data_IF_399186062208
#
_entry.id   IF_399186062208
#
_cell.length_a   1.000
_cell.length_b   1.000
_cell.length_c   1.000
_cell.angle_alpha   90.00
_cell.angle_beta   90.00
_cell.angle_gamma   90.00
#
_symmetry.space_group_name_H-M   'P 1'
#
loop_
_entity.id
_entity.type
_entity.pdbx_description
1 polymer ?
#
# COMPACT_ATOMS: atom_id res chain seq x y z
N UNK A 1 3.37 -8.28 29.81
CA UNK A 1 2.64 -9.77 30.31
C UNK A 1 3.62 -10.53 28.76
N UNK A 2 4.68 -11.32 29.51
CA UNK A 2 5.40 -12.13 28.49
C UNK A 2 4.71 -13.07 27.77
N UNK A 3 3.77 -13.45 27.79
CA UNK A 3 2.75 -14.19 26.89
C UNK A 3 2.58 -13.13 25.21
N UNK A 4 2.32 -11.63 25.48
CA UNK A 4 1.84 -10.75 24.92
C UNK A 4 3.83 -10.49 23.68
N UNK A 5 4.76 -10.37 24.30
CA UNK A 5 5.98 -10.22 23.89
C UNK A 5 5.96 -11.13 22.67
N UNK A 6 5.76 -12.24 23.58
CA UNK A 6 6.11 -13.91 22.37
C UNK A 6 5.31 -13.93 21.67
N UNK A 7 4.33 -13.57 21.45
CA UNK A 7 3.54 -13.64 20.64
C UNK A 7 3.82 -13.10 19.47
N UNK A 8 3.97 -11.21 20.04
CA UNK A 8 4.46 -10.34 19.20
C UNK A 8 6.15 -10.91 18.07
N UNK A 9 6.37 -11.84 19.09
CA UNK A 9 7.59 -12.02 18.45
C UNK A 9 7.69 -13.18 17.33
N UNK A 10 6.68 -14.37 17.72
CA UNK A 10 6.04 -15.02 16.57
C UNK A 10 5.55 -14.76 15.40
N UNK A 11 4.68 -14.23 15.63
CA UNK A 11 4.30 -12.81 14.64
C UNK A 11 5.31 -11.94 13.91
N UNK A 12 6.19 -11.61 14.32
CA UNK A 12 7.41 -11.03 13.03
C UNK A 12 7.85 -11.52 12.34
N UNK A 13 8.32 -13.22 13.11
CA UNK A 13 8.83 -14.23 12.08
C UNK A 13 8.22 -14.83 11.36
N UNK A 14 6.80 -14.84 11.49
CA UNK A 14 6.20 -15.45 9.99
C UNK A 14 5.51 -14.46 9.19
N UNK A 15 5.68 -12.85 9.51
CA UNK A 15 5.37 -12.14 8.25
C UNK A 15 6.90 -11.89 7.50
N UNK A 16 8.02 -12.08 8.48
CA UNK A 16 9.35 -12.11 7.58
C UNK A 16 9.93 -13.14 6.64
N UNK A 17 8.88 -14.32 7.09
CA UNK A 17 9.35 -15.34 5.81
C UNK A 17 8.19 -15.14 5.04
N UNK A 18 7.15 -14.85 5.61
CA UNK A 18 6.34 -14.43 4.08
C UNK A 18 6.91 -13.51 2.96
N UNK A 19 7.77 -12.25 3.69
CA UNK A 19 8.18 -11.67 2.55
C UNK A 19 9.15 -12.13 1.43
N UNK A 20 10.18 -13.30 2.15
CA UNK A 20 10.93 -14.52 1.96
C UNK A 20 10.52 -15.22 1.01
N UNK A 21 9.09 -15.22 0.56
CA UNK A 21 8.85 -16.63 -0.14
C UNK A 21 8.33 -15.67 -1.35
N UNK A 22 9.47 -16.09 -2.54
CA UNK A 22 9.47 -15.31 -3.77
C UNK A 22 8.11 -16.29 -4.69
N UNK A 23 7.01 -14.87 -4.40
CA UNK A 23 6.32 -15.29 -5.33
C UNK A 23 5.51 -13.65 -6.07
N UNK A 24 4.63 -14.15 -7.01
CA UNK A 24 3.97 -12.84 -7.57
C UNK A 24 3.62 -11.97 -7.25
N UNK A 25 3.11 -12.59 -5.89
CA UNK A 25 2.30 -11.72 -4.63
C UNK A 25 2.76 -11.29 -3.74
N UNK A 26 4.48 -10.96 -3.70
CA UNK A 26 5.53 -10.44 -2.94
C UNK A 26 5.02 -8.38 -3.10
N UNK A 27 4.47 -8.07 -3.98
CA UNK A 27 3.98 -6.99 -4.35
C UNK A 27 3.43 -6.21 -3.50
N UNK A 28 1.95 -7.12 -3.71
CA UNK A 28 0.90 -7.42 -3.01
C UNK A 28 0.97 -7.01 -1.34
N UNK A 29 1.81 -8.23 -1.16
CA UNK A 29 1.86 -8.65 0.39
C UNK A 29 3.00 -7.45 1.36
N UNK A 30 3.84 -6.50 0.31
CA UNK A 30 4.63 -5.47 0.61
C UNK A 30 3.95 -4.51 0.82
N UNK A 31 2.84 -4.17 -0.13
CA UNK A 31 1.79 -3.09 -0.10
C UNK A 31 1.19 -2.99 1.27
N UNK A 32 0.27 -4.37 1.53
CA UNK A 32 -0.55 -4.97 2.85
C UNK A 32 0.57 -4.03 4.36
N UNK A 33 1.57 -4.82 4.34
CA UNK A 33 2.68 -4.35 5.08
C UNK A 33 3.20 -2.81 5.60
N UNK A 34 3.30 -2.08 4.65
CA UNK A 34 3.31 -0.87 4.90
C UNK A 34 2.08 -0.04 4.78
N UNK A 35 0.97 -0.88 4.47
CA UNK A 35 -0.34 0.32 4.75
C UNK A 35 -0.82 -0.01 6.31
N UNK A 36 -0.19 -1.23 6.67
CA UNK A 36 -0.42 -1.67 7.94
C UNK A 36 0.27 -1.09 9.16
N UNK A 37 1.22 -0.60 8.33
CA UNK A 37 2.38 0.72 9.54
C UNK A 37 3.56 -0.36 9.83
N UNK A 38 4.17 -1.74 8.95
CA UNK A 38 4.66 -2.50 9.73
C UNK A 38 5.84 -2.28 9.39
N UNK A 39 6.12 -1.85 7.88
CA UNK A 39 7.32 -1.63 7.14
C UNK A 39 8.73 -1.52 8.04
N UNK A 40 8.75 -0.58 9.18
CA UNK A 40 10.09 -0.25 9.91
C UNK A 40 10.36 -1.27 10.51
N UNK A 41 9.45 -2.70 10.27
CA UNK A 41 10.15 -3.91 11.46
C UNK A 41 10.81 -4.69 10.38
N UNK A 42 11.11 -4.12 8.86
CA UNK A 42 11.20 -5.36 8.10
C UNK A 42 11.83 -4.37 6.79
N UNK A 43 12.60 -3.41 6.86
CA UNK A 43 12.97 -2.34 5.85
C UNK A 43 13.87 -3.00 5.15
N UNK A 44 14.58 -4.17 5.74
CA UNK A 44 15.67 -4.92 4.93
C UNK A 44 15.16 -5.69 4.09
N UNK A 45 14.02 -6.57 4.66
CA UNK A 45 13.64 -7.22 3.70
C UNK A 45 13.00 -7.15 2.46
N UNK A 46 12.23 -6.06 2.80
CA UNK A 46 11.43 -5.52 1.63
C UNK A 46 12.57 -4.89 0.60
N UNK A 47 13.25 -4.38 1.15
CA UNK A 47 14.62 -3.43 0.01
C UNK A 47 15.37 -5.04 -0.58
N UNK A 48 15.43 -6.09 0.16
CA UNK A 48 16.04 -7.38 -0.55
C UNK A 48 15.08 -7.33 -1.45
N UNK A 49 13.96 -7.59 -1.24
CA UNK A 49 12.68 -8.29 -2.38
C UNK A 49 12.47 -7.30 -3.15
N UNK A 50 12.75 -5.84 -3.26
CA UNK A 50 12.15 -5.19 -4.26
C UNK A 50 13.43 -5.29 -5.60
N UNK A 51 14.56 -5.22 -4.76
CA UNK A 51 16.28 -5.45 -5.75
C UNK A 51 16.11 -6.55 -6.16
N UNK A 52 15.34 -7.85 -5.83
CA UNK A 52 15.40 -9.30 -6.33
C UNK A 52 14.28 -8.86 -7.78
N UNK A 53 13.69 -8.36 -6.99
CA UNK A 53 12.39 -7.90 -8.46
C UNK A 53 13.07 -7.03 -9.58
N UNK A 54 13.27 -6.42 -9.46
CA UNK A 54 13.97 -4.97 -10.22
C UNK A 54 15.38 -5.73 -10.96
N UNK A 55 15.76 -6.41 -10.10
CA UNK A 55 17.14 -7.38 -11.14
C UNK A 55 16.47 -8.48 -11.83
N UNK A 56 15.74 -9.20 -11.86
CA UNK A 56 14.79 -10.74 -12.02
C UNK A 56 14.03 -9.86 -13.45
N UNK A 57 13.23 -8.41 -13.29
CA UNK A 57 12.95 -8.32 -14.73
C UNK A 57 13.95 -7.29 -15.06
N UNK A 58 14.97 -6.61 -15.13
CA UNK A 58 16.29 -6.34 -15.52
C UNK A 58 15.50 -5.03 -15.71
N UNK A 59 15.33 -3.98 -15.03
CA UNK A 59 14.44 -2.85 -14.92
C UNK A 59 15.24 -1.93 -14.27
N UNK A 60 15.78 -0.49 -15.48
CA UNK A 60 15.96 0.32 -14.90
C UNK A 60 14.18 0.89 -14.94
N UNK A 61 13.71 1.76 -13.76
CA UNK A 61 12.46 1.84 -14.02
C UNK A 61 12.33 3.58 -14.38
N UNK A 62 11.92 3.58 -15.31
CA UNK A 62 11.65 4.77 -16.22
C UNK A 62 10.02 4.76 -16.05
N UNK A 63 10.03 5.95 -16.58
CA UNK A 63 8.13 6.58 -16.62
C UNK A 63 7.55 5.99 -18.08
N UNK A 64 8.47 5.37 -18.96
CA UNK A 64 7.99 4.64 -20.66
C UNK A 64 7.56 3.65 -20.21
N UNK A 65 7.96 3.15 -18.92
CA UNK A 65 7.12 1.85 -18.71
C UNK A 65 5.55 1.69 -18.54
N UNK A 66 4.90 3.09 -18.89
CA UNK A 66 4.17 3.26 -18.97
C UNK A 66 3.23 3.77 -20.07
N UNK A 67 4.10 3.68 -21.63
CA UNK A 67 3.71 3.98 -22.64
C UNK A 67 3.40 2.61 -23.15
N UNK A 68 3.52 1.56 -22.75
CA UNK A 68 2.51 -0.14 -22.73
C UNK A 68 1.56 -0.11 -23.09
N UNK A 69 -0.18 1.03 -21.85
CA UNK A 69 -0.49 1.45 -21.13
C UNK A 69 -1.51 2.34 -22.77
N UNK A 70 -0.50 2.86 -23.45
CA UNK A 70 -1.45 3.83 -24.33
C UNK A 70 -1.47 3.05 -25.57
N UNK A 71 -2.63 3.16 -26.69
CA UNK A 71 -3.12 3.18 -27.79
C UNK A 71 -2.49 4.06 -28.53
N UNK A 72 -2.39 3.90 -30.27
CA UNK A 72 -1.62 4.12 -31.22
C UNK A 72 -1.99 5.72 -31.52
N UNK A 73 -2.75 6.75 -30.61
CA UNK A 73 -3.09 7.51 -30.63
C UNK A 73 -2.26 8.03 -29.60
N UNK A 74 -1.61 7.63 -28.53
CA UNK A 74 -1.08 8.15 -27.42
C UNK A 74 -1.88 8.11 -25.83
N UNK A 75 -3.15 8.17 -26.41
CA UNK A 75 -4.25 7.97 -25.60
C UNK A 75 -3.95 6.69 -24.00
N UNK A 76 -4.42 6.43 -23.15
CA UNK A 76 -4.31 5.84 -22.31
C UNK A 76 -5.41 4.67 -22.96
N UNK A 77 -5.16 2.90 -22.88
CA UNK A 77 -6.23 2.27 -23.31
C UNK A 77 -7.57 2.51 -22.32
N UNK A 78 -8.48 2.57 -23.20
CA UNK A 78 -10.00 2.31 -22.27
C UNK A 78 -10.26 0.96 -21.51
N UNK A 79 -9.56 -0.05 -21.91
CA UNK A 79 -10.17 -0.93 -21.26
C UNK A 79 -9.31 -1.45 -19.93
N UNK A 80 -8.30 -0.52 -20.06
CA UNK A 80 -7.91 -0.50 -18.18
C UNK A 80 -8.87 -0.26 -17.15
N UNK A 81 -9.94 0.42 -17.54
CA UNK A 81 -11.33 1.02 -16.98
C UNK A 81 -12.02 -0.21 -16.23
N UNK A 82 -11.68 -1.17 -16.99
CA UNK A 82 -12.05 -2.52 -16.30
C UNK A 82 -10.99 -3.12 -15.13
N UNK A 83 -9.82 -2.69 -14.89
CA UNK A 83 -9.42 -3.23 -13.74
C UNK A 83 -8.84 -1.66 -13.17
N UNK A 84 -9.72 -2.15 -11.94
CA UNK A 84 -10.34 -1.19 -11.06
C UNK A 84 -8.63 -0.74 -9.86
N UNK A 85 -8.13 -2.27 -9.41
CA UNK A 85 -7.05 -2.01 -8.86
C UNK A 85 -6.04 -1.65 -9.72
N UNK A 86 -5.66 -1.90 -11.12
CA UNK A 86 -4.80 -1.45 -11.43
C UNK A 86 -5.02 0.46 -11.69
N UNK A 87 -5.61 0.49 -12.38
CA UNK A 87 -6.06 1.74 -11.68
C UNK A 87 -6.02 3.22 -11.37
N UNK A 88 -6.60 2.09 -9.44
CA UNK A 88 -6.21 3.40 -8.73
C UNK A 88 -4.71 2.67 -8.25
N UNK A 89 -3.49 1.89 -8.53
CA UNK A 89 -2.12 1.94 -7.89
C UNK A 89 -1.37 2.38 -9.84
N UNK A 90 -2.23 3.44 -10.89
CA UNK A 90 -1.75 4.19 -11.73
C UNK A 90 -1.86 5.42 -11.35
N UNK A 91 -3.16 5.61 -10.77
CA UNK A 91 -3.53 7.01 -9.93
C UNK A 91 -2.37 6.95 -8.69
N UNK A 92 -1.98 6.32 -8.01
CA UNK A 92 -1.33 6.29 -6.54
C UNK A 92 0.29 6.90 -7.20
N UNK A 93 0.70 6.40 -8.51
CA UNK A 93 1.59 6.46 -8.90
C UNK A 93 1.79 7.43 -9.48
N UNK A 94 1.38 7.70 -10.38
CA UNK A 94 1.13 9.34 -10.74
C UNK A 94 1.71 10.63 -9.95
N UNK A 95 1.69 10.41 -8.50
CA UNK A 95 1.67 11.30 -7.69
C UNK A 95 3.54 11.68 -7.43
N UNK A 96 3.84 10.76 -7.98
CA UNK A 96 5.33 10.12 -7.14
C UNK A 96 6.23 10.96 -8.73
N UNK A 97 5.87 11.42 -9.60
CA UNK A 97 6.22 12.11 -10.54
C UNK A 97 6.94 13.16 -10.43
N UNK A 98 8.13 13.44 -11.35
CA UNK A 98 9.27 14.36 -11.73
C UNK A 98 8.79 15.32 -12.49
N UNK A 99 9.43 16.93 -12.19
CA UNK A 99 9.22 17.83 -13.18
C UNK A 99 9.32 17.50 -14.39
N UNK A 100 8.82 17.38 -15.32
CA UNK A 100 8.97 17.07 -16.83
C UNK A 100 8.28 15.60 -17.33
N UNK A 101 7.50 14.86 -16.72
CA UNK A 101 7.04 13.84 -16.68
C UNK A 101 5.40 13.46 -16.59
N UNK A 102 5.43 13.97 -18.69
CA UNK A 102 3.78 14.02 -18.63
C UNK A 102 3.43 13.00 -18.83
N UNK A 103 3.43 11.90 -18.88
CA UNK A 103 2.36 10.53 -18.90
C UNK A 103 2.11 10.41 -17.55
N UNK A 104 2.44 10.93 -16.64
CA UNK A 104 2.38 10.43 -14.91
C UNK A 104 1.12 11.65 -15.01
N UNK A 105 1.28 12.78 -15.65
CA UNK A 105 0.02 13.98 -15.84
C UNK A 105 -1.16 13.71 -16.43
N UNK A 106 -0.79 12.85 -17.65
CA UNK A 106 -1.86 12.37 -18.00
C UNK A 106 -2.88 10.96 -17.30
N UNK A 107 -1.75 10.07 -16.80
CA UNK A 107 -2.25 9.10 -16.31
C UNK A 107 -2.91 9.42 -14.88
N UNK A 108 -2.76 10.50 -14.24
CA UNK A 108 -3.10 11.45 -12.71
C UNK A 108 -4.56 11.83 -13.59
N UNK A 109 -4.79 12.66 -14.84
CA UNK A 109 -6.29 12.87 -15.52
C UNK A 109 -7.10 11.57 -15.52
N UNK A 110 -6.35 10.94 -16.13
CA UNK A 110 -7.32 9.45 -16.68
C UNK A 110 -7.45 8.71 -15.72
N UNK A 111 -7.01 8.42 -15.10
CA UNK A 111 -7.35 8.11 -13.40
C UNK A 111 -8.48 8.31 -12.79
N UNK A 112 -7.89 9.63 -12.35
CA UNK A 112 -8.79 10.47 -11.67
C UNK A 112 -10.53 10.23 -12.11
N UNK A 113 -10.56 10.53 -13.74
CA UNK A 113 -11.77 10.83 -13.89
C UNK A 113 -12.96 9.45 -14.32
N UNK A 114 -12.19 8.46 -14.88
CA UNK A 114 -12.30 7.03 -14.21
C UNK A 114 -13.17 6.68 -12.68
N UNK A 115 -12.23 7.13 -11.80
CA UNK A 115 -12.07 6.02 -10.68
C UNK A 115 -13.46 7.21 -9.72
N UNK A 116 -13.71 8.50 -10.08
CA UNK A 116 -15.08 9.60 -9.73
C UNK A 116 -15.86 8.96 -10.11
N UNK A 117 -15.99 8.36 -11.39
CA UNK A 117 -16.83 7.42 -12.25
C UNK A 117 -17.15 5.89 -11.96
N UNK A 118 -16.86 5.66 -11.10
CA UNK A 118 -17.21 3.95 -10.79
C UNK A 118 -18.83 3.76 -10.39
N UNK A 119 -18.58 3.05 -10.59
CA UNK A 119 -20.20 2.30 -10.17
C UNK A 119 -20.23 1.43 -9.18
N UNK A 120 -18.83 0.91 -8.80
CA UNK A 120 -18.95 -0.03 -7.66
C UNK A 120 -20.05 -0.13 -6.39
N UNK A 121 -19.90 -1.41 -5.95
CA UNK A 121 -21.01 -1.60 -4.59
C UNK A 121 -19.81 -0.72 -3.38
N UNK A 122 -20.51 0.39 -3.30
CA UNK A 122 -20.25 1.34 -2.16
C UNK A 122 -19.84 0.72 -0.77
N UNK A 123 -20.21 -0.35 -0.43
CA UNK A 123 -19.49 -1.40 0.65
C UNK A 123 -18.26 -2.43 -0.09
N UNK A 124 -17.93 -2.14 -0.73
CA UNK A 124 -16.86 -2.96 -1.45
C UNK A 124 -15.30 -2.44 -0.85
N UNK A 125 -14.49 -3.28 -0.36
CA UNK A 125 -13.17 -2.63 0.30
C UNK A 125 -12.34 -1.75 -0.85
N UNK A 126 -12.84 -2.15 -1.85
CA UNK A 126 -11.98 -1.35 -3.06
C UNK A 126 -12.55 -0.09 -3.42
N UNK A 127 -13.93 0.27 -3.36
CA UNK A 127 -14.56 1.45 -3.37
C UNK A 127 -14.03 2.55 -2.08
N UNK A 128 -13.88 1.70 -1.20
CA UNK A 128 -13.42 2.46 0.14
C UNK A 128 -12.22 3.18 -0.15
N UNK A 129 -11.35 2.51 -0.51
CA UNK A 129 -9.84 2.44 -1.09
C UNK A 129 -9.64 3.57 -2.10
N UNK A 130 -10.35 3.50 -3.05
CA UNK A 130 -10.44 4.52 -4.10
C UNK A 130 -11.01 6.16 -3.20
N UNK A 131 -12.06 6.26 -3.17
CA UNK A 131 -12.75 6.88 -2.04
C UNK A 131 -11.30 7.69 -1.46
N UNK A 132 -10.89 6.99 -0.69
CA UNK A 132 -10.05 7.88 0.23
C UNK A 132 -8.49 8.36 -0.79
N UNK A 133 -8.36 7.43 -1.63
CA UNK A 133 -7.10 7.93 -2.52
C UNK A 133 -7.28 9.28 -3.40
N UNK A 134 -8.79 9.31 -3.69
CA UNK A 134 -9.43 10.57 -4.27
C UNK A 134 -9.51 11.50 -3.48
N UNK A 135 -9.75 11.47 -1.98
CA UNK A 135 -9.45 12.75 -0.95
C UNK A 135 -8.24 12.99 -0.61
N UNK A 136 -7.20 12.21 -0.66
CA UNK A 136 -5.76 12.71 -0.54
C UNK A 136 -4.79 11.31 -1.02
N UNK A 137 -4.09 11.61 -2.12
CA UNK A 137 -3.02 10.28 -2.10
C UNK A 137 -2.18 9.69 -0.83
N UNK A 138 -1.72 8.20 -1.04
CA UNK A 138 -1.28 7.88 -0.25
C UNK A 138 -0.45 8.09 0.24
N UNK A 139 0.62 8.99 -0.58
CA UNK A 139 1.86 9.28 -0.29
C UNK A 139 2.16 10.77 0.70
N UNK A 140 0.71 11.29 0.61
CA UNK A 140 0.44 12.46 1.46
C UNK A 140 -0.13 12.14 2.95
N UNK A 141 -0.75 10.82 3.17
CA UNK A 141 -1.42 10.67 4.12
C UNK A 141 -0.05 10.53 5.35
N UNK A 142 -1.26 10.94 6.81
CA UNK A 142 -0.29 10.70 8.17
C UNK A 142 -0.05 9.15 8.05
N UNK A 143 0.88 8.66 8.28
CA UNK A 143 1.35 7.20 8.54
C UNK A 143 0.39 6.38 9.15
N UNK A 144 0.42 6.74 10.27
CA UNK A 144 -0.09 6.48 11.58
C UNK A 144 -1.77 6.16 11.29
N UNK A 145 -2.30 7.65 10.60
CA UNK A 145 -3.80 7.45 10.73
C UNK A 145 -4.19 7.05 9.66
N UNK A 146 -3.55 6.69 8.32
CA UNK A 146 -3.45 5.71 7.20
C UNK A 146 -3.86 4.46 8.04
N UNK A 147 -2.51 3.49 8.68
CA UNK A 147 -2.42 2.63 9.17
C UNK A 147 -3.71 2.15 9.85
N UNK A 148 -4.33 2.91 10.91
CA UNK A 148 -5.31 2.61 11.94
C UNK A 148 -6.59 2.23 10.96
N UNK A 149 -6.43 2.85 10.08
CA UNK A 149 -8.16 2.96 9.16
C UNK A 149 -7.51 1.70 8.57
N UNK A 150 -6.53 1.35 7.83
CA UNK A 150 -6.26 0.16 6.79
C UNK A 150 -6.39 -1.12 7.91
N UNK A 151 -5.77 -1.20 9.13
CA UNK A 151 -6.26 -2.23 9.79
C UNK A 151 -7.85 -2.22 10.04
N UNK A 152 -8.38 -1.31 9.90
CA UNK A 152 -9.91 -1.41 10.39
C UNK A 152 -10.61 -1.94 8.85
N UNK A 153 -9.87 -1.42 7.80
CA UNK A 153 -10.58 -1.62 6.70
C UNK A 153 -10.14 -3.21 5.65
N UNK A 154 -8.68 -3.52 6.36
CA UNK A 154 -7.82 -4.76 5.61
C UNK A 154 -8.70 -5.93 6.67
N UNK A 155 -8.96 -5.87 7.65
CA UNK A 155 -9.63 -7.01 8.57
C UNK A 155 -11.10 -7.53 7.76
N UNK A 156 -11.77 -6.70 7.20
CA UNK A 156 -13.41 -6.49 6.67
C UNK A 156 -13.09 -7.58 5.30
N UNK A 157 -12.00 -8.07 4.43
CA UNK A 157 -11.53 -9.16 3.43
C UNK A 157 -11.91 -9.78 4.04
N UNK A 158 -12.35 -10.93 3.19
CA UNK A 158 -12.40 -12.33 2.92
C UNK A 158 -11.36 -12.61 3.17
N UNK A 159 -10.44 -12.18 2.41
CA UNK A 159 -9.07 -12.93 2.10
C UNK A 159 -7.98 -12.65 3.11
N UNK A 160 -8.01 -12.15 4.16
CA UNK A 160 -7.28 -11.01 4.86
C UNK A 160 -6.32 -11.82 5.75
N UNK A 161 -5.50 -11.59 5.43
CA UNK A 161 -4.65 -12.39 5.89
C UNK A 161 -4.32 -12.19 8.03
N UNK A 162 -5.15 -13.15 8.95
CA UNK A 162 -5.32 -12.65 10.15
C UNK A 162 -3.73 -12.69 10.69
N UNK A 163 -2.61 -13.13 10.55
CA UNK A 163 -1.32 -13.14 10.86
C UNK A 163 -1.26 -11.27 10.44
N UNK A 164 -1.18 -10.94 9.60
CA UNK A 164 -0.72 -9.48 9.34
C UNK A 164 -1.86 -8.61 10.51
N UNK A 165 -3.21 -8.95 10.41
CA UNK A 165 -3.70 -7.88 11.17
C UNK A 165 -3.37 -8.16 12.80
N UNK A 166 -3.42 -9.60 12.52
CA UNK A 166 -2.70 -9.39 14.65
C UNK A 166 -1.72 -8.92 14.78
N UNK A 167 -0.82 -8.55 13.91
CA UNK A 167 1.25 -8.30 13.94
C UNK A 167 0.37 -6.74 14.14
N UNK A 168 -0.29 -6.07 13.06
CA UNK A 168 -0.43 -5.22 12.84
C UNK A 168 -1.35 -4.12 14.23
N UNK A 169 -2.04 -4.65 14.54
CA UNK A 169 -2.68 -4.28 16.11
C UNK A 169 -2.37 -4.19 17.05
N UNK A 170 -1.33 -5.41 17.52
CA UNK A 170 -0.67 -5.62 18.72
C UNK A 170 0.87 -4.22 18.66
N UNK A 171 1.51 -4.15 17.25
CA UNK A 171 2.21 -2.98 16.77
C UNK A 171 2.18 -1.87 17.40
N UNK A 172 0.38 -1.44 16.71
CA UNK A 172 -0.24 0.02 16.78
C UNK A 172 -0.27 -0.09 18.65
N UNK A 173 -0.97 -0.60 19.08
CA UNK A 173 -1.18 -0.45 20.33
C UNK A 173 -0.10 -0.36 21.51
N UNK A 174 1.49 -1.49 20.96
CA UNK A 174 2.78 -0.74 21.78
C UNK A 174 3.16 0.47 21.53
N UNK A 175 3.25 0.72 19.93
CA UNK A 175 3.36 2.27 19.61
C UNK A 175 2.49 3.56 20.58
N UNK A 176 1.04 2.98 20.86
CA UNK A 176 -0.02 3.67 21.62
C UNK A 176 0.53 3.92 22.92
N UNK A 177 0.78 3.35 23.33
CA UNK A 177 1.21 3.07 24.94
C UNK A 177 2.34 3.85 24.77
N UNK A 178 3.36 3.96 24.23
CA UNK A 178 4.40 4.42 24.76
C UNK A 178 3.95 5.47 24.19
N UNK A 179 3.68 6.19 23.61
CA UNK A 179 3.38 7.58 22.93
C UNK A 179 2.24 8.32 24.13
N UNK A 180 1.79 7.28 24.97
CA UNK A 180 0.79 8.09 25.80
C UNK A 180 2.14 8.38 27.05
N UNK A 181 2.45 7.33 27.21
CA UNK A 181 3.49 7.97 28.63
C UNK A 181 4.17 8.54 28.29
N UNK A 182 5.27 8.93 27.22
CA UNK A 182 5.81 10.25 26.83
C UNK A 182 4.77 11.97 26.92
N UNK A 183 3.42 11.58 26.02
CA UNK A 183 3.06 12.76 26.54
C UNK A 183 2.57 12.81 28.28
N UNK A 184 2.41 12.25 28.90
CA UNK A 184 2.18 12.16 30.08
C UNK A 184 3.39 12.94 30.85
N UNK A 185 4.82 12.35 30.50
CA UNK A 185 5.80 12.77 31.35
C UNK A 185 6.07 14.42 30.12
N UNK A 186 5.89 14.72 29.41
CA UNK A 186 6.13 16.01 28.40
C UNK A 186 5.07 17.37 29.31
N UNK A 187 3.65 16.44 29.68
CA UNK A 187 2.27 17.54 29.90
C UNK A 187 2.42 17.75 31.33
N UNK A 188 3.75 17.53 31.79
CA UNK A 188 4.27 18.02 33.13
C UNK A 188 5.20 19.41 33.51
#
# INVERSE_FOLDING_TARGET
DLRYVERGRRLKEEVRNMIKEENVEILELIDIVKRLGLNYHFEKEIGEAIDRLLRDYGYDVSEDIFERFKDHNGNFKECLVKDVKGMLSLYEASFLSYEGEQILDEANAFTSFHLRGLKEDKSSFLFEQVNRSLELPLHRRFQRLEARWYIESYQKRKDANMVLVEAAKMDFNILQSNLQQELKEISK
#
